data_IF_163513062927
#
_entry.id   IF_163513062927
#
_cell.length_a   1.000
_cell.length_b   1.000
_cell.length_c   1.000
_cell.angle_alpha   90.00
_cell.angle_beta   90.00
_cell.angle_gamma   90.00
#
_symmetry.space_group_name_H-M   'P 1'
#
loop_
_entity.id
_entity.type
_entity.pdbx_description
1 polymer ?
#
# COMPACT_ATOMS: atom_id res chain seq x y z
N UNK A 1 -12.68 -19.91 3.83
CA UNK A 1 -11.67 -18.69 2.82
C UNK A 1 -12.72 -17.67 2.88
N UNK A 2 -11.71 -16.85 3.52
CA UNK A 2 -12.01 -15.62 4.36
C UNK A 2 -12.13 -14.52 3.21
N UNK A 3 -12.93 -14.19 3.40
CA UNK A 3 -14.49 -12.93 2.41
C UNK A 3 -14.06 -11.58 2.89
N UNK A 4 -12.87 -11.24 3.86
CA UNK A 4 -12.55 -10.07 4.13
C UNK A 4 -11.53 -9.50 2.56
N UNK A 5 -10.98 -10.72 2.53
CA UNK A 5 -9.62 -10.48 1.55
C UNK A 5 -10.36 -10.00 0.01
N UNK A 6 -11.04 -10.62 -0.18
CA UNK A 6 -12.11 -10.01 -1.44
C UNK A 6 -12.49 -8.68 -1.76
N UNK A 7 -13.40 -8.43 -0.31
CA UNK A 7 -13.72 -6.64 -0.80
C UNK A 7 -12.95 -5.35 -0.51
N UNK A 8 -11.16 -5.85 -0.05
CA UNK A 8 -10.29 -4.75 -0.17
C UNK A 8 -9.86 -5.51 -1.75
N UNK A 9 -9.90 -5.93 -2.59
CA UNK A 9 -9.57 -5.98 -3.91
C UNK A 9 -9.77 -4.73 -4.67
N UNK A 10 -10.84 -3.63 -4.47
CA UNK A 10 -11.76 -3.01 -5.21
C UNK A 10 -11.33 -2.17 -4.81
N UNK A 11 -10.83 -1.30 -5.83
CA UNK A 11 -10.87 0.04 -6.30
C UNK A 11 -9.86 1.07 -5.64
N UNK A 12 -8.66 0.69 -6.28
CA UNK A 12 -7.40 2.31 -7.17
C UNK A 12 -7.57 1.86 -8.41
N UNK A 13 -8.70 2.32 -8.94
CA UNK A 13 -9.20 2.54 -10.29
C UNK A 13 -9.28 3.82 -10.71
N UNK A 14 -8.53 4.57 -10.58
CA UNK A 14 -8.37 5.99 -11.38
C UNK A 14 -7.32 7.16 -11.13
N UNK A 15 -6.34 6.83 -11.95
CA UNK A 15 -5.59 8.31 -12.30
C UNK A 15 -4.38 7.99 -13.15
N UNK A 16 -3.88 8.03 -14.33
CA UNK A 16 -2.40 8.01 -15.21
C UNK A 16 -1.98 6.93 -14.98
N UNK A 17 -1.44 6.84 -16.47
CA UNK A 17 -0.65 5.37 -17.14
C UNK A 17 0.95 5.43 -16.21
N UNK A 18 0.72 5.60 -15.50
CA UNK A 18 2.32 5.39 -14.76
C UNK A 18 2.03 3.92 -14.23
N UNK A 19 3.28 2.82 -14.54
CA UNK A 19 3.52 1.83 -14.30
C UNK A 19 4.18 1.70 -12.82
N UNK A 20 3.59 1.19 -11.62
CA UNK A 20 4.15 1.18 -10.15
C UNK A 20 4.53 -0.20 -9.73
N UNK A 21 4.79 -1.05 -10.68
CA UNK A 21 5.25 -1.97 -10.47
C UNK A 21 6.66 -2.22 -9.33
N UNK A 22 6.91 -2.34 -8.53
CA UNK A 22 8.25 -2.41 -7.46
C UNK A 22 7.98 -0.78 -6.66
N UNK A 23 6.80 -0.33 -6.91
CA UNK A 23 6.71 1.06 -5.42
C UNK A 23 6.62 0.65 -4.84
N UNK A 24 6.65 1.06 -3.60
CA UNK A 24 6.08 1.11 -2.19
C UNK A 24 5.17 1.82 -1.61
N UNK A 25 3.95 1.94 -0.86
CA UNK A 25 2.94 2.47 -0.18
C UNK A 25 2.99 1.84 1.12
N UNK A 26 2.19 2.70 1.85
CA UNK A 26 1.48 2.42 2.85
C UNK A 26 0.30 2.56 3.67
N UNK A 27 -0.41 2.27 4.56
CA UNK A 27 -1.33 2.10 4.87
C UNK A 27 -2.00 1.74 6.48
N UNK A 28 -2.65 2.83 6.90
CA UNK A 28 -2.95 2.65 8.37
C UNK A 28 -2.68 1.10 8.90
N UNK A 29 -2.12 0.58 10.11
CA UNK A 29 -1.90 -0.57 10.21
C UNK A 29 -3.52 -1.23 10.73
N UNK A 30 -4.43 -0.68 10.93
CA UNK A 30 -5.79 -1.25 11.20
C UNK A 30 -7.06 -1.26 10.43
N UNK A 31 -6.65 -0.30 9.17
CA UNK A 31 -8.06 -0.24 8.55
C UNK A 31 -7.31 -0.74 6.74
N UNK A 32 -6.21 -0.91 6.56
CA UNK A 32 -5.25 -1.69 5.51
C UNK A 32 -6.04 -0.97 4.51
N UNK A 33 -6.34 0.11 4.33
CA UNK A 33 -6.79 0.81 3.07
C UNK A 33 -5.36 1.31 2.38
N UNK A 34 -5.22 0.51 1.39
CA UNK A 34 -3.61 1.05 0.68
C UNK A 34 -4.08 2.05 -0.36
N UNK A 35 -4.92 3.39 -0.46
CA UNK A 35 -5.34 4.26 -1.27
C UNK A 35 -3.82 5.25 -1.54
N UNK A 36 -3.04 5.11 -0.68
CA UNK A 36 -1.63 6.41 -0.08
C UNK A 36 -1.09 6.29 -1.55
N UNK A 37 -0.43 7.66 -2.03
CA UNK A 37 0.23 7.29 -2.83
C UNK A 37 1.58 6.19 -3.23
N UNK A 38 1.72 6.20 -4.25
CA UNK A 38 2.90 5.29 -4.56
C UNK A 38 4.51 6.06 -4.74
N UNK A 39 5.26 5.02 -4.20
CA UNK A 39 6.52 6.05 -3.94
C UNK A 39 8.01 5.24 -4.31
N UNK A 40 8.95 5.29 -4.90
CA UNK A 40 9.83 4.66 -5.97
C UNK A 40 10.81 4.38 -4.75
N UNK A 41 10.62 4.28 -3.37
CA UNK A 41 11.40 3.98 -2.51
C UNK A 41 10.98 3.34 -1.28
N UNK A 42 11.18 1.99 -0.89
CA UNK A 42 10.61 1.91 0.65
C UNK A 42 10.98 2.80 1.76
N UNK A 43 11.90 3.40 1.82
CA UNK A 43 12.37 4.64 3.34
C UNK A 43 11.04 6.22 2.43
N UNK A 44 11.09 6.29 1.35
CA UNK A 44 9.93 7.52 1.07
C UNK A 44 8.68 6.90 1.72
N UNK A 45 7.86 5.66 1.85
CA UNK A 45 7.07 5.18 1.79
C UNK A 45 6.70 5.09 3.16
N UNK A 46 7.83 4.94 3.67
CA UNK A 46 8.13 4.90 5.60
C UNK A 46 8.11 6.07 5.81
N UNK A 47 8.80 7.27 5.41
CA UNK A 47 8.67 8.46 6.28
C UNK A 47 7.62 9.04 5.92
N UNK A 48 6.94 8.97 5.12
CA UNK A 48 5.74 8.99 4.65
C UNK A 48 4.33 8.64 5.34
N UNK A 49 4.53 7.09 5.69
CA UNK A 49 3.48 6.57 6.67
C UNK A 49 3.34 7.19 7.79
N UNK A 50 4.97 7.33 8.82
CA UNK A 50 5.51 7.92 9.75
C UNK A 50 4.69 9.53 10.19
N UNK A 51 4.51 10.01 8.94
CA UNK A 51 4.06 11.47 8.86
C UNK A 51 2.87 11.47 9.55
N UNK A 52 1.86 10.15 8.90
CA UNK A 52 0.40 10.72 8.84
C UNK A 52 -0.18 9.43 9.64
N UNK A 53 0.39 8.40 10.07
CA UNK A 53 -0.12 7.93 10.99
C UNK A 53 0.99 7.14 12.25
N UNK A 54 1.57 8.19 12.85
CA UNK A 54 2.42 7.96 13.84
C UNK A 54 1.89 7.25 15.01
N UNK A 55 0.96 6.41 15.14
CA UNK A 55 0.50 5.80 15.92
C UNK A 55 0.86 3.95 15.06
N UNK A 56 1.45 3.89 13.83
CA UNK A 56 1.06 2.56 13.66
C UNK A 56 0.96 2.33 12.24
N UNK A 57 1.87 2.09 11.49
CA UNK A 57 1.39 1.62 9.57
C UNK A 57 2.19 0.60 9.36
N UNK A 58 1.59 0.47 8.01
CA UNK A 58 2.08 -0.97 7.34
C UNK A 58 2.36 -0.52 6.18
N UNK A 59 3.66 -1.27 5.36
CA UNK A 59 4.00 -0.75 4.63
C UNK A 59 4.03 -2.37 3.26
N UNK A 60 3.72 -1.48 1.97
CA UNK A 60 3.64 -2.75 0.55
C UNK A 60 4.08 -2.25 -0.55
N UNK A 61 4.83 -3.35 -0.63
CA UNK A 61 5.00 -3.06 -2.18
C UNK A 61 4.10 -3.83 -2.99
N UNK A 62 3.96 -2.88 -4.43
CA UNK A 62 3.11 -2.82 -5.41
C UNK A 62 4.00 -4.10 -6.22
N UNK A 63 2.44 -4.78 -6.87
CA UNK A 63 3.43 -6.04 -7.90
C UNK A 63 2.15 -5.79 -8.97
N UNK A 64 2.38 -5.55 -9.95
CA UNK A 64 1.57 -5.79 -11.12
C UNK A 64 0.69 -6.98 -11.62
N UNK A 65 -0.39 -7.01 -11.42
CA UNK A 65 -1.04 -8.61 -11.71
C UNK A 65 -1.79 -8.39 -13.17
N UNK A 66 -2.20 -7.46 -13.70
CA UNK A 66 -3.10 -7.66 -14.81
C UNK A 66 -3.53 -6.12 -15.15
N UNK A 67 -3.97 -5.18 -16.28
CA UNK A 67 -4.53 -4.30 -16.23
C UNK A 67 -4.53 -3.07 -15.35
N UNK A 68 -3.00 -2.99 -15.51
CA UNK A 68 -2.71 -1.90 -14.21
C UNK A 68 -3.76 -2.03 -12.64
N UNK A 69 -4.09 -3.37 -12.57
CA UNK A 69 -4.19 -3.84 -11.34
C UNK A 69 -3.20 -3.97 -10.60
N UNK A 70 -2.56 -3.58 -9.22
CA UNK A 70 -1.51 -3.78 -8.08
C UNK A 70 -2.15 -4.35 -7.01
N UNK A 71 -1.42 -5.46 -6.88
CA UNK A 71 -1.37 -5.99 -5.42
C UNK A 71 -0.07 -5.57 -4.68
N UNK A 72 -0.47 -5.47 -3.17
CA UNK A 72 0.57 -5.37 -2.33
C UNK A 72 1.27 -6.99 -1.87
N UNK A 73 2.15 -7.04 -2.15
CA UNK A 73 2.67 -8.30 -1.95
C UNK A 73 3.93 -8.76 -0.47
N UNK A 74 4.62 -7.53 0.07
CA UNK A 74 5.40 -7.79 0.89
C UNK A 74 4.65 -6.16 2.25
N UNK A 75 4.06 -6.75 2.78
CA UNK A 75 3.53 -6.61 4.33
C UNK A 75 4.73 -6.25 5.46
N UNK A 76 5.51 -5.57 5.29
CA UNK A 76 5.90 -4.97 6.89
C UNK A 76 5.02 -4.07 7.69
N UNK A 77 4.77 -4.40 8.84
CA UNK A 77 4.59 -3.88 10.20
C UNK A 77 5.61 -2.99 10.96
N UNK A 78 5.60 -1.52 10.68
CA UNK A 78 5.98 -0.97 11.43
C UNK A 78 5.44 -0.42 12.78
N UNK A 79 5.93 -0.84 13.96
CA UNK A 79 5.39 -0.36 15.24
C UNK A 79 6.21 0.68 15.77
N UNK A 80 6.01 2.08 16.05
CA UNK A 80 6.56 2.94 16.69
C UNK A 80 6.20 2.86 18.36
N UNK A 81 7.31 2.75 18.79
CA UNK A 81 7.26 2.93 20.54
C UNK A 81 7.19 4.24 20.81
#
# INVERSE_FOLDING_TARGET
MNTFLNEVLKELTKAETHDYEGYWTYAHSKEMNWENEPFKSKEEAVVAGKKDFPCGFVIGQLRREKEMVYNVINIEKLTFS
#
